data_IF_491414250465
#
_entry.id   IF_491414250465
#
_cell.length_a   1.000
_cell.length_b   1.000
_cell.length_c   1.000
_cell.angle_alpha   90.00
_cell.angle_beta   90.00
_cell.angle_gamma   90.00
#
_symmetry.space_group_name_H-M   'P 1'
#
loop_
_entity.id
_entity.type
_entity.pdbx_description
1 polymer ?
#
# COMPACT_ATOMS: atom_id res chain seq x y z
N UNK A 1 -15.26 18.83 -27.98
CA UNK A 1 -13.59 18.65 -28.63
C UNK A 1 -13.02 19.89 -27.79
N UNK A 2 -12.40 19.23 -26.78
CA UNK A 2 -11.48 19.93 -25.73
C UNK A 2 -10.98 19.17 -25.11
N UNK A 3 -9.51 19.12 -25.69
CA UNK A 3 -8.52 18.62 -24.83
C UNK A 3 -8.07 19.55 -23.75
N UNK A 4 -7.47 18.81 -23.07
CA UNK A 4 -6.60 19.48 -22.21
C UNK A 4 -5.75 18.00 -21.84
N UNK A 5 -4.57 18.00 -22.51
CA UNK A 5 -3.45 17.13 -21.77
C UNK A 5 -2.99 17.76 -20.49
N UNK A 6 -3.40 17.12 -19.44
CA UNK A 6 -2.61 17.32 -17.99
C UNK A 6 -0.72 16.42 -18.55
N UNK A 7 0.23 17.12 -19.22
CA UNK A 7 1.27 16.67 -18.52
C UNK A 7 1.63 16.38 -17.05
N UNK A 8 1.13 14.95 -16.84
CA UNK A 8 1.99 15.07 -15.41
C UNK A 8 3.59 14.87 -15.55
N UNK A 9 4.04 16.00 -15.21
CA UNK A 9 5.97 16.13 -14.76
C UNK A 9 6.01 15.08 -13.96
N UNK A 10 6.46 13.86 -14.59
CA UNK A 10 6.71 12.96 -13.75
C UNK A 10 8.23 13.42 -13.11
N UNK A 11 7.55 13.54 -11.39
CA UNK A 11 8.81 14.20 -10.44
C UNK A 11 9.55 12.90 -10.21
N UNK A 12 11.03 13.61 -10.09
CA UNK A 12 12.42 12.43 -10.31
C UNK A 12 12.57 11.47 -9.22
N UNK A 13 12.69 10.18 -9.82
CA UNK A 13 12.48 9.13 -9.17
C UNK A 13 12.25 9.02 -7.35
N UNK A 14 10.97 9.54 -7.14
CA UNK A 14 10.67 9.11 -5.77
C UNK A 14 10.13 7.45 -6.27
N UNK A 15 11.02 7.17 -5.25
CA UNK A 15 10.13 5.38 -5.28
C UNK A 15 8.89 5.08 -5.31
N UNK A 16 8.32 5.63 -6.07
CA UNK A 16 6.86 5.05 -6.67
C UNK A 16 6.81 3.08 -6.60
N UNK A 17 6.50 2.23 -5.75
CA UNK A 17 6.52 1.28 -4.99
C UNK A 17 5.36 0.89 -5.89
N UNK A 18 5.36 -0.38 -7.09
CA UNK A 18 4.98 -0.77 -8.22
C UNK A 18 3.81 -1.81 -7.01
N UNK A 19 2.86 -1.78 -6.45
CA UNK A 19 2.28 -2.40 -5.85
C UNK A 19 1.83 -3.56 -6.03
N UNK A 20 1.75 -3.68 -7.74
CA UNK A 20 1.13 -4.58 -8.59
C UNK A 20 2.85 -5.71 -9.01
N UNK A 21 4.08 -5.62 -8.59
CA UNK A 21 5.06 -6.31 -9.12
C UNK A 21 5.84 -6.44 -7.51
N UNK A 22 5.65 -5.84 -6.40
CA UNK A 22 6.26 -5.65 -5.25
C UNK A 22 5.50 -6.88 -4.04
N UNK A 23 6.03 -7.57 -3.53
CA UNK A 23 6.22 -8.55 -2.88
C UNK A 23 6.30 -8.12 -1.31
N UNK A 24 6.16 -8.83 -0.27
CA UNK A 24 6.62 -8.51 1.48
C UNK A 24 8.00 -8.70 1.11
N UNK A 25 8.62 -9.51 0.56
CA UNK A 25 9.84 -10.06 0.60
C UNK A 25 10.97 -9.05 -0.40
N UNK A 26 10.57 -8.61 -0.77
CA UNK A 26 11.24 -7.45 -2.27
C UNK A 26 10.85 -6.03 -1.88
N UNK A 27 9.76 -5.61 -0.73
CA UNK A 27 9.83 -4.66 -0.22
C UNK A 27 10.66 -3.48 0.64
N UNK A 28 11.30 -2.64 0.34
CA UNK A 28 13.03 -2.64 1.32
C UNK A 28 12.11 -1.98 3.32
N UNK A 29 12.95 -2.41 3.93
CA UNK A 29 12.38 -2.02 5.22
C UNK A 29 12.20 -0.60 5.53
N UNK A 30 12.77 0.21 4.88
CA UNK A 30 12.40 1.51 5.33
C UNK A 30 10.90 2.08 4.37
N UNK A 31 10.12 0.89 4.09
CA UNK A 31 9.00 1.05 4.31
C UNK A 31 8.02 0.94 4.80
N UNK A 32 6.85 1.70 5.30
CA UNK A 32 5.57 0.55 6.21
C UNK A 32 4.55 0.77 5.67
N UNK A 33 4.10 -0.22 5.67
CA UNK A 33 2.42 -0.27 5.11
C UNK A 33 1.55 0.38 6.10
N UNK A 34 0.48 0.92 5.23
CA UNK A 34 -0.60 1.27 6.06
C UNK A 34 -1.97 1.00 5.74
N UNK A 35 -3.06 0.39 6.50
CA UNK A 35 -4.26 -0.06 5.90
C UNK A 35 -5.16 1.12 6.18
N UNK A 36 -6.21 1.50 5.23
CA UNK A 36 -7.04 2.48 5.60
C UNK A 36 -8.46 2.23 4.97
N UNK A 37 -9.85 2.44 5.74
CA UNK A 37 -10.63 1.80 5.21
C UNK A 37 -11.45 3.03 4.12
N UNK A 38 -11.66 2.72 3.51
CA UNK A 38 -12.85 3.86 2.53
C UNK A 38 -14.12 4.30 3.02
N UNK A 39 -14.56 3.68 3.97
CA UNK A 39 -16.10 3.73 4.46
C UNK A 39 -15.41 5.00 5.93
N UNK A 40 -15.31 4.44 6.94
CA UNK A 40 -15.04 4.58 7.83
C UNK A 40 -13.75 5.59 8.23
N UNK A 41 -12.99 5.64 7.36
CA UNK A 41 -11.35 6.70 7.19
C UNK A 41 -10.40 5.97 8.33
N UNK A 42 -10.70 4.81 9.44
CA UNK A 42 -10.08 4.29 9.84
C UNK A 42 -8.48 3.94 9.22
N UNK A 43 -7.41 4.59 9.86
CA UNK A 43 -5.97 3.81 9.23
C UNK A 43 -5.04 3.28 10.28
N UNK A 44 -4.33 2.57 10.04
CA UNK A 44 -3.07 1.69 10.88
C UNK A 44 -2.34 1.33 10.20
N UNK A 45 -1.33 1.31 10.89
CA UNK A 45 0.24 0.57 10.47
C UNK A 45 0.20 -0.70 10.09
N UNK A 46 0.56 -1.47 9.52
CA UNK A 46 0.53 -2.94 9.04
C UNK A 46 2.18 -3.42 8.89
N UNK A 47 1.82 -4.04 9.93
CA UNK A 47 4.26 -4.96 10.06
C UNK A 47 3.77 -5.74 8.78
N UNK A 48 4.98 -5.37 7.94
CA UNK A 48 4.99 -6.18 6.52
C UNK A 48 5.66 -7.96 6.45
N UNK A 49 6.12 -7.50 7.95
CA UNK A 49 7.06 -8.73 8.55
C UNK A 49 6.29 -9.58 9.31
N UNK A 50 5.26 -9.29 9.60
CA UNK A 50 4.04 -9.88 10.28
C UNK A 50 3.42 -10.51 9.43
N UNK A 51 2.82 -9.91 8.57
CA UNK A 51 2.04 -10.76 7.14
C UNK A 51 2.94 -11.12 6.78
N UNK A 52 4.21 -11.35 6.34
CA UNK A 52 5.31 -12.37 5.46
C UNK A 52 5.04 -13.63 6.84
N UNK A 53 5.33 -13.36 7.76
CA UNK A 53 5.45 -14.45 8.03
C UNK A 53 4.06 -15.51 8.16
N UNK A 54 3.03 -14.87 8.66
CA UNK A 54 1.23 -15.54 8.21
C UNK A 54 1.09 -15.92 7.17
N UNK A 55 1.44 -15.30 6.06
CA UNK A 55 0.69 -15.44 5.20
C UNK A 55 1.83 -15.89 3.65
N UNK A 56 3.29 -15.73 4.07
CA UNK A 56 4.33 -15.99 3.34
C UNK A 56 5.09 -15.04 2.78
N UNK A 57 6.02 -15.51 2.45
CA UNK A 57 6.72 -13.76 1.86
C UNK A 57 6.95 -13.26 0.31
N UNK A 58 6.16 -14.31 -0.60
CA UNK A 58 5.78 -14.23 -1.47
C UNK A 58 4.39 -13.51 -1.62
N UNK A 59 3.78 -12.85 -1.02
CA UNK A 59 2.29 -12.09 -0.91
C UNK A 59 3.00 -10.74 -1.59
N UNK A 60 1.92 -10.68 -2.91
CA UNK A 60 2.16 -9.29 -3.37
C UNK A 60 1.22 -9.04 -2.72
N UNK A 61 1.94 -7.20 -2.77
CA UNK A 61 1.33 -6.29 -1.59
C UNK A 61 -0.40 -5.71 -2.88
N UNK A 62 -0.56 -5.92 -3.90
CA UNK A 62 -1.95 -6.32 -4.72
C UNK A 62 -2.91 -7.12 -3.85
N UNK A 63 -2.44 -8.20 -3.92
CA UNK A 63 -3.35 -9.67 -2.92
C UNK A 63 -4.02 -9.12 -1.32
N UNK A 64 -2.11 -8.58 -0.91
CA UNK A 64 -2.75 -8.29 0.21
C UNK A 64 -3.69 -7.04 0.25
N UNK A 65 -3.97 -5.80 -0.37
CA UNK A 65 -4.62 -4.88 -1.00
C UNK A 65 -6.19 -5.20 -0.61
N UNK A 66 -6.53 -6.47 -1.66
CA UNK A 66 -7.65 -7.26 -1.78
C UNK A 66 -8.06 -7.76 0.04
N UNK A 67 -7.21 -8.21 0.45
CA UNK A 67 -7.68 -8.57 1.77
C UNK A 67 -7.86 -8.08 3.26
N UNK A 68 -7.58 -6.84 2.82
CA UNK A 68 -7.94 -6.02 4.07
C UNK A 68 -9.34 -5.89 4.50
N UNK A 69 -9.42 -6.27 5.64
CA UNK A 69 -10.33 -5.87 6.83
C UNK A 69 -10.36 -5.07 8.11
N UNK A 70 -11.17 -4.06 7.31
CA UNK A 70 -11.37 -2.52 8.67
C UNK A 70 -11.55 -3.21 10.04
N UNK A 71 -10.55 -3.46 11.01
CA UNK A 71 -10.81 -3.74 12.30
C UNK A 71 -12.33 -2.39 12.80
N UNK A 72 -12.55 -1.40 12.78
CA UNK A 72 -13.50 -0.27 13.16
C UNK A 72 -14.97 -0.79 13.19
N UNK A 73 -15.29 -0.24 11.40
CA UNK A 73 -16.56 -0.74 10.90
C UNK A 73 -16.39 -2.02 9.79
N UNK A 74 -15.75 -3.08 10.19
CA UNK A 74 -16.15 -4.23 9.65
C UNK A 74 -15.96 -4.57 7.60
N UNK A 75 -15.45 -3.31 7.16
CA UNK A 75 -15.86 -3.11 5.66
C UNK A 75 -14.43 -4.17 5.29
N UNK A 76 -14.88 -4.67 4.03
CA UNK A 76 -13.87 -5.72 3.40
C UNK A 76 -13.27 -5.20 1.91
N UNK A 77 -14.18 -4.50 1.30
CA UNK A 77 -13.91 -3.73 0.26
C UNK A 77 -13.50 -2.66 -0.27
N UNK A 78 -12.52 -2.21 -1.20
CA UNK A 78 -12.12 -0.87 -1.68
C UNK A 78 -11.20 -0.57 -0.68
N UNK A 79 -10.83 -1.37 0.35
CA UNK A 79 -9.91 -0.74 1.21
C UNK A 79 -8.41 -0.28 0.98
N UNK A 80 -7.82 0.96 1.23
CA UNK A 80 -6.45 1.19 0.79
C UNK A 80 -5.24 0.56 1.52
N UNK A 81 -4.46 0.24 0.47
CA UNK A 81 -2.83 -0.52 1.08
C UNK A 81 -1.99 1.08 0.52
N UNK A 82 -1.53 1.70 1.72
CA UNK A 82 -0.49 2.76 1.35
C UNK A 82 1.06 2.02 1.73
N UNK A 83 1.68 2.51 0.44
CA UNK A 83 2.88 2.57 1.21
C UNK A 83 3.92 3.88 1.49
N UNK A 84 4.27 3.43 2.64
CA UNK A 84 5.19 5.09 3.30
C UNK A 84 6.11 4.93 3.59
N UNK A 85 7.49 5.95 3.01
CA UNK A 85 8.82 5.76 3.38
C UNK A 85 8.68 6.31 4.46
N UNK A 86 9.89 5.88 5.46
CA UNK A 86 10.34 5.85 6.27
C UNK A 86 11.49 7.18 5.98
N UNK A 87 11.80 8.34 6.52
CA UNK A 87 12.51 9.49 7.08
C UNK A 87 13.60 8.75 7.15
N UNK A 88 15.01 9.00 6.30
CA UNK A 88 16.17 8.84 6.90
C UNK A 88 16.90 9.73 7.35
N UNK A 89 17.21 9.51 8.70
CA UNK A 89 18.35 10.43 9.71
C UNK A 89 19.44 10.00 8.93
#
# INVERSE_FOLDING_TARGET
MKHRRSIELASPRRHAVEIEKETLATLPQWYVLHGRCRICRHETSIDGREIARRYGHDLSLANLAKRLKCQGCGNRSDNLLLVQKLPRD
#
